data_IF_948658197477
#
_entry.id   IF_948658197477
#
_cell.length_a   1.000
_cell.length_b   1.000
_cell.length_c   1.000
_cell.angle_alpha   90.00
_cell.angle_beta   90.00
_cell.angle_gamma   90.00
#
_symmetry.space_group_name_H-M   'P 1'
#
loop_
_entity.id
_entity.type
_entity.pdbx_description
1 polymer ?
#
# COMPACT_ATOMS: atom_id res chain seq x y z
N UNK A 1 6.91 -3.17 -25.62
CA UNK A 1 6.71 -3.38 -24.39
C UNK A 1 5.55 -3.27 -24.04
N UNK A 2 5.08 -3.80 -22.29
CA UNK A 2 4.11 -4.47 -22.11
C UNK A 2 3.66 -2.60 -21.40
N UNK A 3 2.18 -2.09 -21.49
CA UNK A 3 1.80 -1.33 -20.53
C UNK A 3 1.90 -1.34 -19.34
N UNK A 4 2.52 -0.07 -18.57
CA UNK A 4 3.48 0.11 -17.19
C UNK A 4 1.64 -0.25 -16.18
N UNK A 5 1.72 -0.56 -15.30
CA UNK A 5 0.21 -0.62 -14.59
C UNK A 5 -0.10 0.44 -13.90
N UNK A 6 1.18 1.63 -13.46
CA UNK A 6 0.96 2.80 -13.03
C UNK A 6 2.11 3.52 -13.59
N UNK A 7 1.46 4.86 -13.98
CA UNK A 7 2.22 6.06 -14.62
C UNK A 7 2.27 7.44 -14.14
N UNK A 8 3.21 7.91 -13.57
CA UNK A 8 2.99 8.97 -13.16
C UNK A 8 3.64 9.93 -13.44
N UNK A 9 3.43 11.44 -14.37
CA UNK A 9 4.10 12.25 -15.23
C UNK A 9 3.84 14.16 -14.55
N UNK A 10 5.09 14.13 -14.29
CA UNK A 10 5.23 15.58 -13.62
C UNK A 10 4.41 15.69 -12.58
N UNK A 11 4.27 15.00 -11.83
CA UNK A 11 2.90 15.02 -10.80
C UNK A 11 3.39 16.64 -9.82
N UNK A 12 2.24 17.10 -9.76
CA UNK A 12 2.92 18.70 -8.52
C UNK A 12 1.64 18.34 -7.87
N UNK A 13 2.02 19.08 -6.38
CA UNK A 13 1.07 18.90 -5.54
C UNK A 13 1.35 20.08 -3.93
N UNK A 14 1.13 21.16 -3.89
CA UNK A 14 0.96 22.28 -3.15
C UNK A 14 0.11 22.81 -1.84
N UNK A 15 0.46 22.92 -0.41
CA UNK A 15 -0.42 23.00 0.46
C UNK A 15 0.63 24.49 1.00
N UNK A 16 -0.47 25.08 1.16
CA UNK A 16 -0.09 26.68 1.63
C UNK A 16 1.49 27.19 0.96
N UNK A 17 1.99 26.92 -0.06
CA UNK A 17 3.50 27.51 -0.46
C UNK A 17 4.32 26.12 -0.35
N UNK A 18 3.97 24.86 0.77
CA UNK A 18 4.75 23.97 0.39
C UNK A 18 4.38 23.41 -0.15
N UNK A 19 5.84 22.64 -1.31
CA UNK A 19 5.52 21.90 -1.98
C UNK A 19 5.70 20.70 -1.65
N UNK A 20 4.15 19.43 -2.09
CA UNK A 20 4.66 18.43 -1.00
C UNK A 20 4.86 17.20 -2.51
N UNK A 21 4.83 17.18 -3.33
CA UNK A 21 5.34 16.95 -4.65
C UNK A 21 5.59 17.82 -6.04
N UNK A 22 6.27 17.85 -6.30
CA UNK A 22 7.35 18.33 -7.45
C UNK A 22 8.01 17.73 -8.75
N UNK A 23 6.91 17.97 -9.87
CA UNK A 23 7.40 16.99 -10.56
C UNK A 23 8.07 15.34 -10.74
N UNK A 24 6.94 14.87 -10.14
CA UNK A 24 6.95 13.33 -9.46
C UNK A 24 7.27 12.55 -11.10
N UNK A 25 7.54 11.93 -11.24
CA UNK A 25 7.92 11.56 -12.33
C UNK A 25 8.11 9.51 -11.68
N UNK A 26 7.27 8.64 -12.15
CA UNK A 26 7.35 7.36 -11.46
C UNK A 26 6.85 6.27 -12.74
N UNK A 27 6.69 5.09 -12.61
CA UNK A 27 6.61 3.82 -13.13
C UNK A 27 6.47 3.15 -12.60
N UNK A 28 5.26 2.04 -13.03
CA UNK A 28 5.35 0.54 -12.20
C UNK A 28 5.28 -0.51 -13.00
N UNK A 29 5.49 -1.63 -12.94
CA UNK A 29 5.33 -2.79 -13.87
C UNK A 29 3.98 -3.47 -13.19
N UNK A 30 3.18 -4.66 -13.85
CA UNK A 30 2.02 -5.36 -13.09
C UNK A 30 3.26 -6.46 -12.12
N UNK A 31 2.76 -6.46 -11.12
CA UNK A 31 3.59 -7.53 -10.29
C UNK A 31 4.66 -7.22 -9.10
N UNK A 32 5.04 -6.14 -10.04
CA UNK A 32 6.58 -4.97 -9.29
C UNK A 32 5.88 -4.60 -7.82
N UNK A 33 6.89 -4.81 -6.66
CA UNK A 33 6.82 -4.61 -5.18
C UNK A 33 8.15 -3.09 -5.10
N UNK A 34 7.66 -1.87 -5.24
CA UNK A 34 8.24 -1.04 -4.94
C UNK A 34 8.19 -0.61 -4.02
N UNK A 35 9.68 -0.37 -3.31
CA UNK A 35 9.73 0.44 -1.64
C UNK A 35 9.56 2.26 -2.08
N UNK A 36 8.69 2.62 -1.21
CA UNK A 36 8.77 3.87 -1.39
C UNK A 36 9.48 4.73 -0.25
N UNK A 37 10.67 5.47 -0.18
CA UNK A 37 10.84 5.74 0.88
C UNK A 37 11.78 6.91 0.84
N UNK A 38 11.67 7.52 2.20
CA UNK A 38 12.45 9.18 2.05
C UNK A 38 12.65 10.15 3.57
N UNK A 39 12.97 11.35 3.75
CA UNK A 39 12.80 11.26 4.62
C UNK A 39 11.26 12.02 5.11
N UNK A 40 11.22 12.41 6.90
CA UNK A 40 9.93 12.56 7.03
C UNK A 40 9.19 13.89 6.03
N UNK A 41 8.46 14.43 5.80
CA UNK A 41 7.73 15.60 5.09
C UNK A 41 8.38 15.40 3.87
N UNK A 42 8.77 13.98 2.70
CA UNK A 42 9.48 13.96 1.67
C UNK A 42 8.06 14.10 0.68
N UNK A 43 6.95 13.67 1.39
CA UNK A 43 6.20 13.70 -0.10
C UNK A 43 5.45 12.36 -0.14
N UNK A 44 5.94 11.42 1.13
CA UNK A 44 5.28 9.44 0.46
C UNK A 44 4.08 9.81 0.95
N UNK A 45 3.49 10.55 1.82
CA UNK A 45 1.89 10.06 2.07
C UNK A 45 1.11 10.47 0.99
N UNK A 46 1.61 11.98 0.59
CA UNK A 46 0.94 12.76 -0.30
C UNK A 46 0.51 12.20 -1.48
N UNK A 47 1.99 11.32 -2.07
CA UNK A 47 1.77 10.74 -3.27
C UNK A 47 0.67 9.53 -3.45
N UNK A 48 0.62 8.28 -2.62
CA UNK A 48 -0.15 7.72 -1.97
C UNK A 48 -1.93 8.20 -1.79
N UNK A 49 -1.80 9.35 -1.16
CA UNK A 49 -3.17 9.84 -1.26
C UNK A 49 -3.62 10.46 -2.54
N UNK A 50 -2.99 11.30 -3.51
CA UNK A 50 -2.91 11.56 -4.81
C UNK A 50 -3.18 10.36 -5.86
N UNK A 51 -3.04 9.13 -5.69
CA UNK A 51 -3.06 8.20 -6.21
C UNK A 51 -4.64 7.40 -5.86
N UNK A 52 -4.71 7.88 -4.72
CA UNK A 52 -5.82 7.03 -3.99
C UNK A 52 -7.36 7.86 -4.42
N UNK A 53 -6.95 9.54 -5.27
CA UNK A 53 -8.06 10.53 -5.30
C UNK A 53 -8.51 11.01 -4.14
N UNK A 54 -7.62 10.63 -2.77
CA UNK A 54 -8.37 11.27 -1.52
C UNK A 54 -7.34 13.19 -1.83
N UNK A 55 -6.76 13.37 -2.71
CA UNK A 55 -6.01 14.56 -2.58
C UNK A 55 -6.21 14.29 -4.55
N UNK A 56 -6.43 15.86 -4.88
CA UNK A 56 -6.69 16.24 -6.32
C UNK A 56 -5.07 16.90 -6.44
N UNK A 57 -4.34 16.49 -7.56
CA UNK A 57 -3.14 16.72 -8.22
C UNK A 57 -3.47 18.27 -8.44
N UNK A 58 -2.02 19.39 -8.60
CA UNK A 58 -2.54 20.31 -9.07
C UNK A 58 -1.59 20.87 -10.63
N UNK A 59 -1.21 19.74 -10.73
CA UNK A 59 -0.62 19.54 -12.40
C UNK A 59 -0.03 18.11 -12.19
N UNK A 60 0.45 17.99 -14.03
CA UNK A 60 0.67 16.18 -14.22
C UNK A 60 -0.46 15.60 -14.32
N UNK A 61 0.22 13.96 -14.51
CA UNK A 61 -0.95 13.06 -14.66
C UNK A 61 -0.80 11.75 -14.03
N UNK A 62 -1.56 11.21 -13.85
CA UNK A 62 -1.53 9.66 -12.99
C UNK A 62 -2.21 8.82 -13.86
N UNK A 63 -2.00 7.74 -14.51
CA UNK A 63 -2.43 6.83 -14.91
C UNK A 63 -2.30 5.23 -14.28
N UNK A 64 -3.46 4.91 -14.55
CA UNK A 64 -3.54 3.35 -14.17
C UNK A 64 -4.20 2.66 -14.90
N UNK A 65 -3.48 1.62 -15.62
CA UNK A 65 -3.77 0.49 -17.16
C UNK A 65 -4.10 1.80 -17.84
N UNK A 66 -2.98 2.69 -18.48
CA UNK A 66 -4.07 3.61 -18.83
C UNK A 66 -4.40 4.42 -19.38
N UNK A 67 -5.58 4.50 -17.94
CA UNK A 67 -6.81 5.31 -17.66
C UNK A 67 -6.65 6.68 -16.40
N UNK A 68 -6.62 7.63 -17.11
CA UNK A 68 -6.07 8.78 -16.29
C UNK A 68 -7.21 8.51 -14.97
N UNK A 69 -6.10 8.93 -13.47
CA UNK A 69 -6.93 8.64 -12.91
C UNK A 69 -7.10 10.06 -11.38
N UNK A 70 -6.07 11.18 -11.92
CA UNK A 70 -5.58 12.08 -11.45
C UNK A 70 -7.02 12.81 -10.88
N UNK A 71 -7.10 12.70 -9.72
CA UNK A 71 -8.54 13.51 -9.30
C UNK A 71 -9.65 12.67 -9.21
N UNK A 72 -9.69 11.91 -9.52
CA UNK A 72 -11.59 10.67 -9.67
C UNK A 72 -11.35 10.56 -7.96
N UNK A 73 -12.79 9.82 -7.86
CA UNK A 73 -13.22 9.59 -6.75
C UNK A 73 -12.90 8.60 -5.72
N UNK A 74 -12.07 8.43 -4.72
CA UNK A 74 -11.68 7.27 -4.13
C UNK A 74 -12.16 6.06 -4.42
N UNK A 75 -13.87 5.75 -4.13
CA UNK A 75 -14.66 4.26 -4.82
C UNK A 75 -14.53 4.25 -5.80
N UNK A 76 -14.54 5.21 -6.80
CA UNK A 76 -13.94 4.59 -8.23
C UNK A 76 -12.31 4.32 -8.71
N UNK A 77 -11.24 4.67 -7.76
CA UNK A 77 -10.44 4.21 -7.79
C UNK A 77 -10.19 2.67 -7.26
N UNK A 78 -11.07 2.25 -5.91
CA UNK A 78 -11.24 1.73 -5.74
C UNK A 78 -11.85 0.06 -6.49
N UNK A 79 -12.77 0.65 -6.96
CA UNK A 79 -13.64 -0.69 -8.31
C UNK A 79 -12.70 -0.58 -9.62
N UNK A 80 -11.57 0.31 -9.67
CA UNK A 80 -10.82 0.05 -10.39
C UNK A 80 -9.21 -1.24 -10.51
N UNK A 81 -9.86 -0.89 -9.12
CA UNK A 81 -8.33 -1.79 -8.58
C UNK A 81 -7.18 -1.70 -7.63
N UNK A 82 -7.58 -0.43 -7.34
CA UNK A 82 -6.46 0.41 -6.43
C UNK A 82 -6.74 0.03 -4.79
N UNK A 83 -6.14 -0.77 -3.67
CA UNK A 83 -6.28 -0.36 -2.27
C UNK A 83 -5.30 0.34 -1.89
N UNK A 84 -5.76 0.87 -0.83
CA UNK A 84 -4.53 1.24 0.38
C UNK A 84 -5.10 1.29 1.35
N UNK A 85 -4.04 0.91 2.61
CA UNK A 85 -4.07 0.84 3.77
C UNK A 85 -3.81 2.09 4.71
N UNK A 86 -4.46 2.73 5.55
CA UNK A 86 -4.45 4.01 6.23
C UNK A 86 -3.59 4.28 7.67
N UNK A 87 -2.52 5.35 7.33
CA UNK A 87 -1.87 5.64 8.60
C UNK A 87 -2.97 5.88 9.53
N UNK A 88 -3.93 6.36 9.89
CA UNK A 88 -4.56 6.18 10.52
C UNK A 88 -6.07 5.37 10.87
N UNK A 89 -5.74 4.09 10.98
CA UNK A 89 -6.74 3.04 10.93
C UNK A 89 -8.20 3.15 11.66
N UNK A 90 -9.47 3.89 11.32
CA UNK A 90 -10.14 3.14 11.28
C UNK A 90 -11.98 2.22 11.20
N UNK A 91 -11.49 1.12 12.05
CA UNK A 91 -12.35 0.43 12.09
C UNK A 91 -13.68 0.53 12.57
N UNK A 92 -14.40 -0.10 12.00
CA UNK A 92 -15.92 -0.05 12.87
C UNK A 92 -16.12 -1.30 14.31
N UNK A 93 -15.19 -0.22 15.25
CA UNK A 93 -14.72 -0.87 16.58
C UNK A 93 -15.83 -1.71 17.04
N UNK A 94 -17.29 -1.43 17.14
CA UNK A 94 -17.93 -2.30 17.86
C UNK A 94 -18.54 -3.35 16.82
N UNK A 95 -18.14 -3.74 15.79
CA UNK A 95 -18.53 -5.24 14.69
C UNK A 95 -17.40 -5.84 15.32
N UNK A 96 -17.52 -7.58 15.04
CA UNK A 96 -16.77 -8.10 15.11
C UNK A 96 -15.78 -8.04 13.84
N UNK A 97 -14.13 -8.32 14.48
CA UNK A 97 -13.41 -8.42 13.24
C UNK A 97 -13.44 -8.85 11.89
N UNK A 98 -14.09 -10.38 11.43
CA UNK A 98 -14.69 -10.37 10.40
C UNK A 98 -15.80 -9.91 10.03
N UNK A 99 -16.08 -9.03 10.36
CA UNK A 99 -17.52 -8.31 9.54
C UNK A 99 -16.72 -7.06 9.58
N UNK A 100 -15.71 -6.53 10.13
CA UNK A 100 -14.66 -5.18 9.36
C UNK A 100 -14.42 -6.02 7.67
N UNK A 101 -14.02 -6.97 7.64
CA UNK A 101 -13.45 -7.80 6.34
C UNK A 101 -14.44 -7.83 5.11
N UNK A 102 -15.36 -8.15 6.09
CA UNK A 102 -16.94 -8.54 5.30
C UNK A 102 -17.24 -7.57 4.02
N UNK A 103 -17.07 -6.04 5.12
CA UNK A 103 -17.55 -4.94 4.39
C UNK A 103 -16.94 -4.77 3.31
N UNK A 104 -15.25 -4.85 3.10
CA UNK A 104 -14.54 -5.00 2.12
C UNK A 104 -14.84 -5.67 1.32
N UNK A 105 -15.70 -7.01 1.32
CA UNK A 105 -15.73 -7.86 0.39
C UNK A 105 -17.02 -7.19 -0.79
N UNK A 106 -17.57 -6.50 0.03
CA UNK A 106 -19.07 -6.06 -0.55
C UNK A 106 -18.60 -4.88 -1.71
N UNK A 107 -17.67 -4.41 -1.75
CA UNK A 107 -17.43 -3.63 -3.01
C UNK A 107 -17.52 -4.41 -4.36
N UNK A 108 -17.99 -3.19 -5.11
CA UNK A 108 -18.57 -3.60 -6.59
C UNK A 108 -17.62 -4.59 -7.30
N UNK A 109 -16.00 -4.25 -7.10
CA UNK A 109 -14.86 -5.43 -7.77
C UNK A 109 -14.93 -6.46 -7.01
N UNK A 110 -14.97 -6.50 -5.61
CA UNK A 110 -15.05 -7.84 -4.83
C UNK A 110 -16.24 -8.88 -4.88
N UNK A 111 -16.95 -8.21 -5.08
CA UNK A 111 -18.41 -8.94 -5.33
C UNK A 111 -19.01 -9.21 -6.48
N UNK A 112 -19.24 -10.52 -7.01
CA UNK A 112 -19.66 -11.30 -8.11
C UNK A 112 -20.95 -11.17 -8.32
N UNK A 113 -21.60 -11.10 -9.22
CA UNK A 113 -22.89 -10.89 -9.25
C UNK A 113 -23.39 -12.06 -8.74
N UNK A 114 -24.50 -12.57 -7.61
CA UNK A 114 -25.56 -13.53 -7.46
C UNK A 114 -24.44 -14.46 -6.19
N UNK A 115 -23.52 -13.42 -5.56
CA UNK A 115 -22.70 -13.96 -4.47
C UNK A 115 -23.36 -14.10 -2.95
N UNK A 116 -23.40 -15.26 -2.74
CA UNK A 116 -23.96 -15.59 -1.19
C UNK A 116 -22.97 -14.81 -0.22
N UNK A 117 -23.58 -14.84 1.41
CA UNK A 117 -22.75 -14.20 2.30
C UNK A 117 -22.21 -15.06 2.85
N UNK A 118 -22.23 -16.28 2.47
CA UNK A 118 -21.37 -17.53 2.92
C UNK A 118 -20.02 -17.35 2.30
N UNK A 119 -19.97 -16.87 0.80
CA UNK A 119 -19.04 -17.06 -0.15
C UNK A 119 -18.33 -15.43 0.13
N UNK A 120 -18.53 -14.47 1.18
CA UNK A 120 -18.18 -13.40 1.83
C UNK A 120 -17.53 -13.68 3.14
N UNK A 121 -18.45 -14.09 3.40
CA UNK A 121 -17.75 -14.84 4.79
C UNK A 121 -16.40 -16.00 4.31
N UNK A 122 -16.47 -16.46 3.75
CA UNK A 122 -15.09 -17.21 3.20
C UNK A 122 -14.12 -16.11 3.03
N UNK A 123 -13.99 -15.03 1.93
CA UNK A 123 -13.12 -14.81 1.78
C UNK A 123 -12.53 -13.97 2.95
N UNK A 124 -13.10 -13.08 3.86
CA UNK A 124 -12.81 -12.61 5.03
C UNK A 124 -12.32 -13.28 5.66
N UNK A 125 -12.65 -14.36 6.13
CA UNK A 125 -11.64 -15.81 7.03
C UNK A 125 -10.21 -15.94 6.15
N UNK A 126 -10.38 -16.03 4.63
CA UNK A 126 -9.31 -16.09 4.17
C UNK A 126 -8.02 -14.84 4.56
N UNK A 127 -8.44 -13.77 4.16
CA UNK A 127 -7.86 -12.38 4.33
C UNK A 127 -7.70 -12.15 5.57
N UNK A 128 -8.13 -12.51 6.84
CA UNK A 128 -7.53 -12.65 8.34
C UNK A 128 -6.77 -14.06 8.05
N UNK A 129 -6.60 -15.14 7.75
CA UNK A 129 -5.91 -15.99 7.85
C UNK A 129 -4.36 -15.31 7.64
N UNK A 130 -4.58 -14.63 6.08
CA UNK A 130 -3.46 -14.08 5.65
C UNK A 130 -3.13 -13.12 6.26
N UNK A 131 -3.99 -12.20 7.42
CA UNK A 131 -3.20 -11.41 7.94
C UNK A 131 -2.62 -12.08 9.50
N UNK A 132 -2.81 -12.66 9.62
CA UNK A 132 -2.45 -13.78 11.03
C UNK A 132 -3.32 -13.44 12.24
N UNK A 133 -4.63 -13.21 12.19
CA UNK A 133 -5.77 -12.79 13.00
C UNK A 133 -7.02 -13.11 12.78
N UNK A 134 -7.05 -15.02 12.67
CA UNK A 134 -8.26 -15.76 11.94
C UNK A 134 -9.01 -16.27 13.02
N UNK A 135 -7.96 -16.57 14.16
CA UNK A 135 -8.56 -16.72 15.63
C UNK A 135 -9.35 -15.59 16.19
N UNK A 136 -9.25 -14.73 16.05
CA UNK A 136 -9.73 -13.30 16.70
C UNK A 136 -10.91 -12.65 15.82
N UNK A 137 -11.41 -13.80 14.94
CA UNK A 137 -12.45 -13.20 13.90
C UNK A 137 -13.63 -12.84 14.45
N UNK A 138 -14.53 -13.34 15.33
CA UNK A 138 -15.60 -12.96 16.08
C UNK A 138 -15.27 -11.93 17.59
N UNK A 139 -13.80 -11.78 17.91
CA UNK A 139 -14.02 -10.67 18.73
C UNK A 139 -14.72 -9.32 17.75
N UNK A 140 -14.78 -8.40 19.26
CA UNK A 140 -14.95 -6.86 18.87
C UNK A 140 -13.61 -5.94 18.05
N UNK A 141 -13.68 -5.52 16.90
CA UNK A 141 -12.11 -4.48 16.73
C UNK A 141 -11.51 -3.99 17.60
N UNK A 142 -12.63 -3.56 18.89
CA UNK A 142 -12.48 -2.50 20.07
C UNK A 142 -11.35 -3.30 20.90
N UNK A 143 -11.34 -4.19 20.72
CA UNK A 143 -9.90 -5.44 21.80
C UNK A 143 -8.91 -5.34 21.13
N UNK A 144 -8.60 -4.82 19.71
CA UNK A 144 -7.23 -5.43 19.07
C UNK A 144 -6.13 -4.36 19.62
N UNK A 145 -4.87 -4.88 19.68
CA UNK A 145 -3.80 -4.28 19.29
C UNK A 145 -3.76 -3.27 18.27
N UNK A 146 -2.87 -2.00 18.37
CA UNK A 146 -2.35 -1.53 17.25
C UNK A 146 -1.60 -2.73 16.50
N UNK A 147 -0.89 -3.81 16.80
CA UNK A 147 -0.35 -4.55 15.63
C UNK A 147 -1.38 -4.97 15.29
N UNK A 148 -2.36 -5.31 15.93
CA UNK A 148 -3.58 -6.24 15.27
C UNK A 148 -4.32 -5.18 14.54
N UNK A 149 -4.59 -4.05 14.79
CA UNK A 149 -5.22 -3.01 13.93
C UNK A 149 -4.69 -3.01 12.56
N UNK A 150 -3.49 -3.11 12.69
CA UNK A 150 -2.84 -3.27 11.04
C UNK A 150 -2.57 -4.40 10.37
N UNK A 151 -2.47 -5.62 10.70
CA UNK A 151 -2.96 -6.31 10.39
C UNK A 151 -4.53 -6.85 9.77
N UNK A 152 -5.56 -5.92 10.39
CA UNK A 152 -6.92 -6.18 10.10
C UNK A 152 -7.16 -5.09 8.96
N UNK A 153 -6.26 -3.89 9.08
CA UNK A 153 -6.50 -2.79 7.41
C UNK A 153 -5.67 -3.93 6.49
N UNK A 154 -4.86 -4.21 6.68
CA UNK A 154 -4.29 -5.30 5.49
C UNK A 154 -5.19 -6.40 4.90
N UNK A 155 -5.62 -7.31 5.90
CA UNK A 155 -6.63 -8.17 5.17
C UNK A 155 -7.91 -7.24 4.97
N UNK A 156 -8.32 -6.20 5.33
CA UNK A 156 -9.41 -5.31 4.69
C UNK A 156 -9.31 -4.41 3.56
N UNK A 157 -7.76 -4.20 3.03
CA UNK A 157 -7.56 -3.85 1.84
C UNK A 157 -7.34 -4.78 0.86
N UNK A 158 -6.86 -6.46 1.11
CA UNK A 158 -6.68 -7.47 0.15
C UNK A 158 -7.93 -7.86 0.03
N UNK A 159 -9.04 -8.03 0.83
CA UNK A 159 -10.36 -8.31 0.63
C UNK A 159 -11.03 -7.80 -0.77
N UNK A 160 -10.67 -6.52 -0.75
CA UNK A 160 -11.22 -5.87 -2.24
C UNK A 160 -10.48 -6.54 -3.33
N UNK A 161 -9.46 -7.23 -3.29
CA UNK A 161 -9.19 -7.98 -4.30
C UNK A 161 -7.90 -7.35 -5.13
N UNK A 162 -7.56 -6.51 -4.71
CA UNK A 162 -6.89 -5.45 -5.28
C UNK A 162 -5.65 -5.48 -6.32
N UNK A 163 -5.37 -5.22 -7.43
CA UNK A 163 -4.29 -5.63 -9.00
C UNK A 163 -3.14 -4.54 -8.37
N UNK A 164 -3.27 -3.61 -7.80
CA UNK A 164 -2.36 -2.45 -6.87
C UNK A 164 -2.68 -2.25 -5.55
N UNK A 165 -1.55 -2.62 -4.27
CA UNK A 165 -1.73 -2.67 -2.74
C UNK A 165 -0.67 -1.46 -2.65
N UNK A 166 -1.20 -0.41 -2.19
CA UNK A 166 -0.51 0.80 -1.42
C UNK A 166 -0.63 0.42 0.01
N UNK A 167 0.68 0.13 0.36
CA UNK A 167 0.65 -0.16 2.04
C UNK A 167 1.48 0.88 2.77
N UNK A 168 1.38 2.04 3.68
CA UNK A 168 1.88 2.89 4.29
C UNK A 168 1.74 2.78 5.69
N UNK A 169 3.08 2.33 5.67
CA UNK A 169 3.63 1.88 6.80
C UNK A 169 3.21 0.52 7.61
N UNK A 170 3.02 -0.48 6.74
CA UNK A 170 2.67 -1.86 7.59
C UNK A 170 3.32 -1.89 8.48
N UNK A 171 4.87 -1.83 8.78
CA UNK A 171 5.41 -2.37 10.09
C UNK A 171 5.56 -1.76 11.20
N UNK A 172 5.12 -0.18 11.01
CA UNK A 172 4.94 0.63 11.99
C UNK A 172 4.75 0.05 13.46
N UNK A 173 5.11 0.16 14.48
CA UNK A 173 4.58 -0.23 16.11
C UNK A 173 4.61 -1.65 16.13
N UNK A 174 5.08 -2.36 15.24
CA UNK A 174 5.33 -3.96 15.59
C UNK A 174 6.39 -4.41 15.92
N UNK A 175 6.41 -5.27 16.83
CA UNK A 175 7.58 -5.79 17.22
C UNK A 175 8.58 -6.55 16.19
N UNK A 176 9.79 -6.94 16.27
CA UNK A 176 10.38 -7.56 15.50
C UNK A 176 9.96 -8.71 14.99
N UNK A 177 9.49 -9.65 16.00
CA UNK A 177 8.81 -10.98 15.48
C UNK A 177 7.88 -10.50 14.82
N UNK A 178 6.97 -9.75 14.54
CA UNK A 178 5.48 -9.59 14.51
C UNK A 178 5.89 -8.80 12.84
N UNK A 179 6.93 -7.73 12.81
CA UNK A 179 7.46 -7.46 11.64
C UNK A 179 7.44 -8.70 10.58
N UNK A 180 8.29 -9.50 11.30
CA UNK A 180 9.16 -10.65 10.62
C UNK A 180 8.01 -11.37 9.95
N UNK A 181 6.81 -11.36 10.30
CA UNK A 181 5.48 -12.56 10.06
C UNK A 181 4.66 -11.56 9.23
N UNK A 182 4.33 -9.99 9.08
CA UNK A 182 3.82 -9.64 8.01
C UNK A 182 4.85 -9.18 6.84
N UNK A 183 5.58 -9.35 7.03
CA UNK A 183 6.97 -9.30 6.03
C UNK A 183 6.67 -10.36 5.17
N UNK A 184 6.94 -12.35 5.84
CA UNK A 184 6.59 -12.99 5.14
C UNK A 184 5.32 -12.86 4.49
N UNK A 185 4.11 -12.04 5.23
CA UNK A 185 3.06 -12.50 4.50
C UNK A 185 2.92 -11.98 3.03
N UNK A 186 3.40 -10.28 3.02
CA UNK A 186 3.60 -9.79 2.33
C UNK A 186 4.04 -10.39 1.42
N UNK A 187 5.51 -11.04 1.29
CA UNK A 187 6.06 -11.67 0.55
C UNK A 187 4.97 -12.53 -0.27
N UNK A 188 4.18 -13.27 0.96
CA UNK A 188 3.63 -14.49 0.15
C UNK A 188 2.42 -14.21 -0.81
N UNK A 189 1.93 -12.81 -0.31
CA UNK A 189 0.73 -12.28 -1.07
C UNK A 189 1.28 -11.93 -2.99
N UNK A 190 2.88 -11.15 -2.70
CA UNK A 190 3.24 -11.00 -4.00
C UNK A 190 3.78 -12.01 -5.01
N UNK A 191 3.73 -13.43 -4.37
CA UNK A 191 4.40 -14.69 -5.14
C UNK A 191 2.41 -15.38 -5.44
N UNK A 192 1.83 -15.01 -5.16
CA UNK A 192 0.32 -15.63 -5.85
C UNK A 192 -0.21 -16.85 -4.97
N UNK A 193 0.86 -17.14 -4.03
CA UNK A 193 0.36 -17.81 -2.67
C UNK A 193 -0.75 -17.74 -2.35
N UNK A 194 -1.76 -19.19 -2.54
CA UNK A 194 -2.91 -19.27 -2.43
C UNK A 194 -3.42 -18.66 -1.03
N UNK A 195 -3.88 -17.14 -1.32
CA UNK A 195 -5.07 -16.46 -0.78
C UNK A 195 -6.31 -17.23 -1.16
N UNK A 196 -6.73 -18.73 -0.20
CA UNK A 196 -7.83 -19.10 -0.57
C UNK A 196 -8.01 -19.42 -2.11
N UNK A 197 -9.38 -18.46 -2.38
CA UNK A 197 -9.66 -18.59 -3.87
C UNK A 197 -9.52 -17.08 -3.93
N UNK A 198 -9.03 -16.06 -3.76
CA UNK A 198 -8.86 -14.97 -3.33
C UNK A 198 -8.46 -14.10 -4.83
N UNK A 199 -7.15 -14.80 -4.85
CA UNK A 199 -6.16 -14.47 -6.19
C UNK A 199 -5.30 -15.64 -6.76
N UNK A 200 -4.93 -16.13 -8.43
CA UNK A 200 -4.66 -16.82 -8.76
C UNK A 200 -2.64 -16.03 -8.81
N UNK A 201 -2.80 -14.53 -9.25
CA UNK A 201 -1.49 -13.58 -9.00
C UNK A 201 -1.23 -13.12 -7.86
N UNK A 202 -0.24 -12.51 -7.56
CA UNK A 202 -0.32 -11.68 -6.37
C UNK A 202 -0.54 -10.16 -7.14
N UNK A 203 -1.19 -9.32 -6.35
CA UNK A 203 -0.98 -7.76 -6.75
C UNK A 203 -0.16 -7.31 -6.84
N UNK A 204 0.31 -6.08 -7.80
CA UNK A 204 1.38 -5.74 -7.32
C UNK A 204 1.30 -4.33 -6.02
N UNK A 205 2.84 -3.79 -5.39
CA UNK A 205 2.58 -3.15 -4.35
C UNK A 205 3.36 -2.22 -4.49
N UNK A 206 2.59 -1.27 -3.64
CA UNK A 206 3.59 0.26 -3.45
C UNK A 206 3.53 -0.01 -1.68
N UNK A 207 5.33 0.26 -1.10
CA UNK A 207 5.31 -0.25 0.17
C UNK A 207 5.98 0.95 0.71
N UNK A 208 4.87 1.95 1.73
CA UNK A 208 5.82 3.34 2.06
C UNK A 208 6.53 2.25 3.41
N UNK A 209 8.02 2.35 3.79
CA UNK A 209 8.48 2.32 5.21
C UNK A 209 9.92 2.84 5.66
N UNK A 210 10.17 3.05 7.12
CA UNK A 210 11.04 3.76 7.29
C UNK A 210 12.12 2.30 7.91
N UNK A 211 11.69 1.29 7.77
CA UNK A 211 12.52 -0.33 8.17
C UNK A 211 13.34 -0.48 7.01
N UNK A 212 14.56 -0.21 6.35
CA UNK A 212 15.03 -0.33 5.03
C UNK A 212 15.63 -1.62 5.28
N UNK A 213 16.21 -2.05 6.00
CA UNK A 213 16.39 -3.53 6.25
C UNK A 213 15.07 -4.62 6.35
N UNK A 214 14.07 -4.57 6.48
CA UNK A 214 13.02 -5.04 6.36
C UNK A 214 12.60 -5.07 4.61
N UNK A 215 12.58 -3.79 4.49
CA UNK A 215 11.61 -3.93 3.20
C UNK A 215 12.65 -4.20 1.68
N UNK A 216 14.06 -3.63 2.43
CA UNK A 216 15.06 -4.06 0.95
C UNK A 216 14.75 -6.03 0.89
N UNK A 217 14.43 -6.54 1.98
CA UNK A 217 13.85 -8.27 1.41
C UNK A 217 13.00 -8.55 1.07
N UNK A 218 12.18 -7.49 0.33
CA UNK A 218 11.26 -7.92 -0.04
C UNK A 218 10.48 -6.91 -1.59
N UNK A 219 11.24 -6.09 -1.29
CA UNK A 219 11.15 -5.27 -2.70
C UNK A 219 11.65 -5.00 -3.81
N UNK A 220 11.51 -5.04 -4.93
CA UNK A 220 12.30 -5.45 -6.55
C UNK A 220 13.10 -4.03 -6.68
N UNK A 221 12.12 -3.12 -6.28
CA UNK A 221 12.88 -2.06 -6.49
C UNK A 221 12.94 -0.77 -5.48
N UNK A 222 13.86 0.13 -5.31
CA UNK A 222 12.97 1.41 -4.40
C UNK A 222 13.35 2.89 -5.11
N UNK A 223 12.51 3.65 -4.91
CA UNK A 223 12.30 4.99 -5.27
C UNK A 223 12.53 6.11 -4.12
N UNK A 224 13.04 6.93 -3.81
CA UNK A 224 13.39 7.50 -2.86
C UNK A 224 13.02 8.83 -2.80
N UNK A 225 12.13 9.20 -2.25
CA UNK A 225 11.68 10.77 -2.20
C UNK A 225 12.26 11.94 -1.29
N UNK A 226 12.86 13.15 -2.04
CA UNK A 226 13.50 14.09 -0.80
C UNK A 226 13.17 15.37 -1.29
N UNK A 227 11.95 16.15 -0.42
CA UNK A 227 11.66 17.14 -0.82
C UNK A 227 10.91 17.24 -2.08
N UNK A 228 9.93 16.37 -1.94
CA UNK A 228 8.67 16.04 -3.10
C UNK A 228 9.46 15.49 -4.25
N UNK A 229 10.55 15.39 -4.48
CA UNK A 229 11.30 15.02 -6.06
C UNK A 229 11.73 13.20 -5.71
N UNK A 230 11.80 12.55 -6.70
CA UNK A 230 11.89 11.76 -6.82
C UNK A 230 13.82 11.79 -7.04
N UNK A 231 14.47 11.53 -5.91
CA UNK A 231 16.47 11.43 -6.25
C UNK A 231 16.99 10.41 -6.29
N UNK A 232 16.59 9.48 -6.64
CA UNK A 232 16.95 7.58 -6.69
C UNK A 232 15.99 6.73 -7.30
N UNK A 233 15.88 5.89 -8.28
CA UNK A 233 14.93 4.69 -8.68
C UNK A 233 15.99 3.70 -8.86
N UNK A 234 16.03 2.52 -8.14
CA UNK A 234 16.76 1.42 -8.40
C UNK A 234 16.38 0.27 -7.64
N UNK A 235 17.12 -0.59 -7.80
CA UNK A 235 17.47 -1.65 -6.81
C UNK A 235 17.84 -0.97 -5.46
N UNK A 236 17.07 -2.01 -4.67
CA UNK A 236 17.73 -1.45 -2.87
C UNK A 236 19.32 -1.43 -2.90
N UNK A 237 20.11 -2.64 -3.68
CA UNK A 237 21.92 -2.16 -3.75
C UNK A 237 22.38 -1.17 -4.16
N UNK A 238 21.89 -0.57 -5.44
CA UNK A 238 21.85 0.40 -6.24
C UNK A 238 21.66 2.32 -5.32
N UNK A 239 20.72 1.77 -4.75
CA UNK A 239 19.83 2.82 -3.77
C UNK A 239 20.37 2.94 -2.87
N UNK A 240 20.88 1.86 -1.63
CA UNK A 240 21.73 1.99 -0.36
C UNK A 240 23.16 2.75 -0.74
N UNK A 241 23.75 2.68 -2.24
CA UNK A 241 24.87 3.30 -2.45
C UNK A 241 25.24 4.69 -2.92
N UNK A 242 23.91 5.14 -3.41
CA UNK A 242 23.66 6.32 -4.13
C UNK A 242 23.78 7.48 -2.96
N UNK A 243 24.97 8.50 -3.17
CA UNK A 243 25.22 9.65 -2.59
C UNK A 243 24.61 10.31 -2.16
N UNK A 244 23.44 11.17 -2.79
CA UNK A 244 22.27 11.90 -2.39
C UNK A 244 21.19 11.35 -1.94
N UNK A 245 21.31 10.02 -1.77
CA UNK A 245 20.49 9.34 -0.84
C UNK A 245 21.14 8.95 0.41
N UNK A 246 22.26 8.75 0.90
CA UNK A 246 23.19 8.74 1.82
C UNK A 246 23.17 10.35 2.58
N UNK A 247 23.48 11.70 1.97
CA UNK A 247 23.21 13.30 2.13
C UNK A 247 21.94 13.18 2.66
N UNK A 248 20.48 12.83 1.93
CA UNK A 248 19.16 12.50 2.47
C UNK A 248 18.76 12.41 3.73
N UNK A 249 19.70 11.19 4.19
CA UNK A 249 18.78 10.44 5.00
C UNK A 249 19.78 10.63 6.85
N UNK A 250 21.22 11.24 6.29
CA UNK A 250 22.03 11.33 7.55
C UNK A 250 22.90 12.79 7.31
N UNK A 251 22.54 13.84 6.58
CA UNK A 251 22.39 15.48 6.58
C UNK A 251 24.26 15.47 6.25
N UNK A 252 24.58 16.74 6.22
CA UNK A 252 26.47 16.59 5.60
C UNK A 252 26.79 16.59 6.82
N UNK A 253 27.11 15.48 7.26
CA UNK A 253 27.88 15.22 8.90
C UNK A 253 27.70 13.82 9.37
N UNK A 254 26.73 12.93 8.69
CA UNK A 254 26.64 11.16 9.32
C UNK A 254 28.06 10.94 8.97
N UNK A 255 29.12 10.28 10.01
CA UNK A 255 29.48 9.43 10.47
C UNK A 255 30.25 10.12 11.69
#
# INVERSE_FOLDING_TARGET
MAAALLEIRDLNKTFGGLMATNRVNFAMDRREVVGLIGPNGAGKTTLLRLIMGILKPDSGSIRYNGTEIGGRKTWDIVNMGIASTFQNMRPFRRLPIIANVMVSCMCPRAMKRGEWVKRIEVKAMDALEFAGISDMALEKASTLSQGDLKRLEVARAIATEPDLLLLDEPFGGLSPAETELMAKSVKRLHKGGRLGRLHSEGPAMIIVEHKLQQLMKIVDRIVVLSFGTVIADGTPEEVVQNPEVKEAYFGEGGI
#
